data_IF_067930805654
#
_entry.id   IF_067930805654
#
_cell.length_a   1.000
_cell.length_b   1.000
_cell.length_c   1.000
_cell.angle_alpha   90.00
_cell.angle_beta   90.00
_cell.angle_gamma   90.00
#
_symmetry.space_group_name_H-M   'P 1'
#
loop_
_entity.id
_entity.type
_entity.pdbx_description
1 polymer ?
#
# COMPACT_ATOMS: atom_id res chain seq x y z
N UNK A 1 -0.86 0.26 -19.53
CA UNK A 1 0.53 0.65 -18.39
C UNK A 1 -0.17 1.06 -17.35
N UNK A 2 0.17 0.26 -15.98
CA UNK A 2 -0.52 0.87 -14.75
C UNK A 2 -0.92 1.71 -14.35
N UNK A 3 -1.71 2.48 -13.82
CA UNK A 3 -1.34 4.09 -13.11
C UNK A 3 -1.22 4.19 -12.06
N UNK A 4 -1.86 2.75 -10.79
CA UNK A 4 -1.25 2.64 -9.42
C UNK A 4 -0.12 1.73 -9.27
N UNK A 5 1.00 1.86 -8.59
CA UNK A 5 1.33 0.57 -7.99
C UNK A 5 1.24 0.81 -6.74
N UNK A 6 0.71 -0.87 -5.91
CA UNK A 6 0.43 -0.85 -4.60
C UNK A 6 1.28 -1.48 -4.22
N UNK A 7 2.07 -1.56 -2.88
CA UNK A 7 3.01 -1.94 -2.32
C UNK A 7 2.85 -2.66 -1.33
N UNK A 8 3.61 -3.96 -0.91
CA UNK A 8 3.68 -4.70 0.65
C UNK A 8 4.66 -5.42 0.53
N UNK A 9 5.18 -4.65 1.41
CA UNK A 9 6.31 -5.01 1.86
C UNK A 9 5.94 -6.64 3.10
N UNK A 10 6.16 -8.01 2.84
CA UNK A 10 5.88 -9.22 3.44
C UNK A 10 7.10 -9.59 4.15
N UNK A 11 6.83 -9.71 5.66
CA UNK A 11 7.17 -10.57 6.43
C UNK A 11 6.60 -11.11 7.38
N UNK A 12 6.81 -12.96 7.44
CA UNK A 12 5.98 -13.57 8.43
C UNK A 12 4.67 -13.20 8.59
N UNK A 13 3.91 -13.13 7.51
CA UNK A 13 2.58 -12.64 7.11
C UNK A 13 1.83 -13.84 6.66
N UNK A 14 2.14 -15.44 6.34
CA UNK A 14 1.49 -16.83 5.95
C UNK A 14 -0.38 -16.28 6.22
N UNK A 15 -0.38 -15.93 8.13
CA UNK A 15 -2.10 -15.60 8.26
C UNK A 15 -3.11 -14.74 7.93
N UNK A 16 -2.15 -13.77 7.27
CA UNK A 16 -3.06 -12.24 7.20
C UNK A 16 -2.72 -12.05 5.52
N UNK A 17 -1.83 -12.62 5.02
CA UNK A 17 -1.54 -12.36 3.55
C UNK A 17 -2.39 -12.66 2.45
N UNK A 18 -3.24 -13.63 2.66
CA UNK A 18 -4.16 -13.72 1.60
C UNK A 18 -5.65 -13.01 1.88
N UNK A 19 -5.95 -12.37 3.04
CA UNK A 19 -6.76 -11.34 3.22
C UNK A 19 -6.18 -9.76 2.58
N UNK A 20 -4.93 -9.44 2.54
CA UNK A 20 -4.45 -8.35 2.32
C UNK A 20 -4.26 -8.25 1.14
N UNK A 21 -3.85 -9.33 -0.03
CA UNK A 21 -3.54 -9.54 -1.36
C UNK A 21 -5.28 -9.90 -1.71
N UNK A 22 -6.30 -10.12 -1.34
CA UNK A 22 -7.60 -10.66 -1.68
C UNK A 22 -7.78 -8.92 -2.14
N UNK A 23 -7.93 -8.14 -0.91
CA UNK A 23 -8.58 -6.54 -0.85
C UNK A 23 -8.20 -6.00 -1.83
N UNK A 24 -6.68 -5.99 -2.13
CA UNK A 24 -6.13 -5.08 -3.00
C UNK A 24 -6.62 -5.49 -4.53
N UNK A 25 -6.57 -6.93 -5.44
CA UNK A 25 -7.23 -7.40 -6.00
C UNK A 25 -8.74 -7.36 -6.49
N UNK A 26 -9.34 -7.37 -5.40
CA UNK A 26 -10.71 -6.83 -5.08
C UNK A 26 -11.13 -5.63 -5.44
N UNK A 27 -10.63 -4.26 -5.70
CA UNK A 27 -10.74 -3.21 -5.87
C UNK A 27 -11.69 -2.69 -7.16
N UNK A 28 -12.36 -1.77 -6.73
CA UNK A 28 -12.95 -1.33 -8.33
C UNK A 28 -11.70 -0.91 -9.14
N UNK A 29 -11.08 -0.02 -8.92
CA UNK A 29 -10.06 0.31 -9.74
C UNK A 29 -9.36 -0.36 -9.95
N UNK A 30 -9.39 -1.01 -11.17
CA UNK A 30 -8.71 -1.66 -12.07
C UNK A 30 -7.55 -1.46 -12.78
N UNK A 31 -6.83 -0.66 -13.08
CA UNK A 31 -5.88 0.18 -13.80
C UNK A 31 -4.71 -0.04 -12.47
N UNK A 32 -4.17 -0.97 -12.14
CA UNK A 32 -2.96 -1.26 -10.95
C UNK A 32 -2.09 -2.22 -11.17
N UNK A 33 -0.77 -2.09 -10.87
CA UNK A 33 -0.03 -3.38 -10.44
C UNK A 33 0.29 -3.17 -9.10
N UNK A 34 0.27 -5.09 -8.61
CA UNK A 34 0.74 -4.82 -7.20
C UNK A 34 2.20 -5.64 -6.85
N UNK A 35 3.01 -5.06 -6.17
CA UNK A 35 4.40 -5.53 -5.67
C UNK A 35 4.40 -6.21 -4.65
N UNK A 36 4.04 -7.26 -4.28
CA UNK A 36 4.44 -8.49 -2.93
C UNK A 36 5.82 -8.21 -2.65
N UNK A 37 6.70 -7.77 -2.17
CA UNK A 37 8.46 -8.17 -1.91
C UNK A 37 8.46 -8.59 -0.49
N UNK A 38 9.00 -10.57 -0.60
CA UNK A 38 8.93 -10.79 0.15
C UNK A 38 10.39 -10.49 0.86
N UNK A 39 10.83 -10.27 2.15
CA UNK A 39 11.52 -9.48 2.54
C UNK A 39 12.34 -10.99 3.88
N UNK A 40 12.58 -12.27 2.75
CA UNK A 40 13.29 -13.29 3.30
C UNK A 40 12.59 -14.08 4.76
N UNK A 41 11.10 -14.13 4.12
CA UNK A 41 10.11 -14.62 5.31
C UNK A 41 10.48 -16.17 5.98
N UNK A 42 10.66 -16.76 6.90
CA UNK A 42 10.82 -17.95 6.90
C UNK A 42 9.51 -19.02 6.73
N UNK A 43 8.38 -18.53 6.88
CA UNK A 43 7.08 -19.36 6.75
C UNK A 43 6.55 -19.47 5.47
N UNK A 44 5.34 -19.23 5.07
CA UNK A 44 5.17 -19.73 3.85
C UNK A 44 4.70 -19.05 3.46
N UNK A 45 4.78 -17.44 3.70
CA UNK A 45 4.78 -15.98 3.09
C UNK A 45 5.29 -15.82 1.93
N UNK A 46 6.42 -16.38 1.34
CA UNK A 46 7.20 -16.18 -0.08
C UNK A 46 6.47 -17.41 -1.17
N UNK A 47 6.30 -18.59 -0.52
CA UNK A 47 5.03 -19.28 -1.68
C UNK A 47 3.72 -18.48 -1.82
N UNK A 48 3.37 -18.09 -1.14
CA UNK A 48 1.91 -17.62 -1.41
C UNK A 48 2.31 -16.10 -2.51
N UNK A 49 3.12 -15.37 -1.88
CA UNK A 49 3.13 -13.97 -2.83
C UNK A 49 3.54 -15.09 -4.80
N UNK A 50 4.44 -15.88 -4.74
CA UNK A 50 4.70 -16.50 -5.76
C UNK A 50 3.48 -17.52 -6.65
N UNK A 51 2.48 -17.73 -5.30
CA UNK A 51 1.30 -18.19 -5.96
C UNK A 51 -0.04 -17.38 -6.20
N UNK A 52 0.28 -15.91 -6.21
CA UNK A 52 -0.68 -14.73 -6.49
C UNK A 52 -0.09 -14.05 -7.55
N UNK A 53 1.46 -13.96 -8.06
CA UNK A 53 1.95 -13.93 -9.20
C UNK A 53 1.46 -14.69 -10.32
N UNK A 54 1.39 -15.58 -10.07
CA UNK A 54 1.29 -16.63 -11.25
C UNK A 54 0.05 -17.05 -11.98
N UNK A 55 -0.63 -16.67 -10.68
CA UNK A 55 -2.68 -16.48 -11.11
C UNK A 55 -3.03 -15.14 -11.26
N UNK A 56 -2.48 -13.56 -11.47
CA UNK A 56 -2.81 -13.03 -11.72
C UNK A 56 -1.59 -12.14 -12.63
N UNK A 57 -2.17 -11.87 -13.51
CA UNK A 57 -1.14 -10.88 -14.38
C UNK A 57 -0.61 -9.35 -13.91
N UNK A 58 -1.46 -8.88 -13.06
CA UNK A 58 -1.07 -7.65 -12.38
C UNK A 58 -0.22 -8.01 -10.95
N UNK A 59 0.21 -8.66 -10.94
CA UNK A 59 0.93 -9.02 -9.92
C UNK A 59 2.42 -9.61 -9.62
N UNK A 60 3.19 -8.88 -8.73
CA UNK A 60 4.57 -8.67 -9.10
C UNK A 60 5.06 -9.61 -7.77
N UNK A 61 6.22 -10.63 -7.87
CA UNK A 61 6.85 -11.50 -6.83
C UNK A 61 8.45 -10.83 -6.42
N UNK A 62 8.39 -10.03 -5.78
CA UNK A 62 10.19 -10.32 -5.46
C UNK A 62 10.53 -10.67 -4.09
N UNK A 63 11.38 -11.62 -4.09
CA UNK A 63 12.33 -11.84 -3.07
C UNK A 63 13.98 -11.24 -2.86
N UNK A 64 13.87 -10.83 -1.62
CA UNK A 64 15.56 -10.49 -1.13
C UNK A 64 15.84 -11.31 0.45
N UNK A 65 16.96 -11.41 0.83
CA UNK A 65 17.54 -11.28 2.27
C UNK A 65 16.52 -10.43 2.89
N UNK A 66 16.04 -10.47 4.21
CA UNK A 66 15.54 -10.34 5.52
C UNK A 66 16.32 -8.74 5.66
N UNK A 67 16.37 -7.59 5.35
CA UNK A 67 16.78 -5.99 5.38
C UNK A 67 15.75 -5.49 6.30
N UNK A 68 14.62 -5.32 6.68
CA UNK A 68 13.68 -4.73 7.66
C UNK A 68 12.66 -3.88 6.62
N UNK A 69 11.50 -3.50 6.92
CA UNK A 69 10.19 -3.59 6.19
C UNK A 69 11.09 -1.44 5.29
N UNK A 70 11.76 -0.84 5.95
CA UNK A 70 12.41 0.09 5.25
C UNK A 70 12.92 0.24 3.97
N UNK A 71 14.09 -1.01 4.42
CA UNK A 71 14.99 -1.62 3.37
C UNK A 71 13.94 -2.08 2.14
N UNK A 72 13.04 -3.02 2.15
CA UNK A 72 11.92 -3.56 1.46
C UNK A 72 10.82 -2.45 0.91
N UNK A 73 10.47 -1.69 1.51
CA UNK A 73 10.03 -0.60 0.64
C UNK A 73 10.39 0.48 -0.13
N UNK A 74 12.06 0.49 0.23
CA UNK A 74 13.02 0.99 -0.45
C UNK A 74 13.24 0.44 -1.86
N UNK A 75 13.58 -1.52 -1.61
CA UNK A 75 13.30 -1.81 -2.70
C UNK A 75 11.98 -2.03 -4.01
N UNK A 76 10.70 -1.81 -3.30
CA UNK A 76 9.61 -1.81 -4.06
C UNK A 76 9.87 -0.75 -5.07
N UNK A 77 10.54 0.68 -4.19
CA UNK A 77 10.34 2.19 -4.68
C UNK A 77 11.09 2.25 -5.91
N UNK A 78 11.86 1.23 -6.03
CA UNK A 78 13.44 1.60 -6.94
C UNK A 78 13.16 0.37 -8.30
N UNK A 79 12.21 -0.71 -7.55
CA UNK A 79 11.70 -1.36 -8.31
C UNK A 79 10.94 -0.59 -9.68
N UNK A 80 9.68 -0.64 -9.00
CA UNK A 80 8.40 0.88 -9.24
C UNK A 80 9.26 2.06 -10.25
N UNK A 81 10.15 3.23 -9.32
CA UNK A 81 10.46 3.88 -10.17
C UNK A 81 11.19 3.55 -11.14
N UNK A 82 12.24 2.39 -12.02
CA UNK A 82 12.77 2.05 -12.29
C UNK A 82 12.01 1.17 -14.08
N UNK A 83 10.76 0.28 -13.41
CA UNK A 83 10.03 -0.14 -14.31
C UNK A 83 8.55 -0.12 -14.51
N UNK A 84 8.09 0.98 -14.16
CA UNK A 84 6.57 0.73 -14.18
C UNK A 84 6.61 2.70 -14.64
N UNK A 85 5.52 2.55 -15.15
CA UNK A 85 5.47 4.02 -15.53
C UNK A 85 4.08 4.89 -14.94
N UNK A 86 3.59 3.77 -13.67
CA UNK A 86 2.54 4.24 -12.79
C UNK A 86 2.98 5.48 -12.13
N UNK A 87 2.07 6.47 -12.44
CA UNK A 87 2.09 7.78 -11.99
C UNK A 87 1.71 8.17 -10.39
N UNK A 88 1.40 7.20 -9.77
CA UNK A 88 1.06 6.57 -8.31
C UNK A 88 1.44 5.77 -7.67
N UNK A 89 1.46 6.03 -6.14
CA UNK A 89 2.38 4.90 -5.44
C UNK A 89 1.61 4.33 -4.24
N UNK A 90 0.86 3.25 -3.99
CA UNK A 90 -0.08 3.01 -2.30
C UNK A 90 0.54 2.37 -1.72
N UNK A 91 1.19 2.56 -0.48
CA UNK A 91 1.49 1.20 0.37
C UNK A 91 0.73 1.11 1.35
N UNK A 92 0.52 -0.68 1.57
CA UNK A 92 -0.31 -1.43 2.52
C UNK A 92 0.59 -2.22 2.91
N UNK A 93 0.23 -2.43 4.58
CA UNK A 93 1.28 -3.38 5.13
C UNK A 93 0.10 -4.57 5.11
N UNK A 94 0.95 -5.90 5.34
CA UNK A 94 0.63 -7.13 5.01
C UNK A 94 0.24 -7.46 6.28
N UNK A 95 -0.56 -7.34 7.11
CA UNK A 95 -1.80 -7.46 8.01
C UNK A 95 -3.01 -6.85 7.96
N UNK A 96 -2.81 -5.52 6.94
CA UNK A 96 -3.86 -4.48 6.65
C UNK A 96 -5.13 -5.25 5.12
N UNK A 97 -5.99 -4.78 4.95
CA UNK A 97 -6.72 -4.63 4.04
C UNK A 97 -7.47 -3.84 3.54
N UNK A 98 -7.68 -3.30 2.38
CA UNK A 98 -8.67 -2.18 2.29
C UNK A 98 -10.32 -2.50 1.77
N UNK A 99 -11.03 -1.00 1.78
CA UNK A 99 -12.41 -0.80 1.59
C UNK A 99 -12.47 -0.96 -0.31
N UNK A 100 -13.29 -1.97 -0.75
CA UNK A 100 -13.19 -1.82 -1.89
C UNK A 100 -12.93 -0.91 -3.15
N UNK A 101 -13.37 0.60 -3.11
CA UNK A 101 -13.58 1.46 -3.47
C UNK A 101 -12.11 2.59 -3.02
N UNK A 102 -10.94 2.18 -2.37
CA UNK A 102 -10.09 2.83 -1.78
C UNK A 102 -9.51 3.44 -2.98
N UNK A 103 -8.47 2.66 -3.96
CA UNK A 103 -7.87 3.11 -4.69
C UNK A 103 -8.23 4.44 -5.80
N UNK A 104 -9.87 3.97 -6.12
CA UNK A 104 -10.78 5.00 -6.56
C UNK A 104 -11.20 6.14 -6.45
N UNK A 105 -11.30 6.34 -4.69
CA UNK A 105 -11.75 7.13 -4.55
C UNK A 105 -10.35 8.13 -3.85
N UNK A 106 -9.26 7.71 -3.45
CA UNK A 106 -7.93 8.50 -3.53
C UNK A 106 -7.54 8.84 -4.64
N UNK A 107 -7.59 8.08 -6.02
CA UNK A 107 -6.65 8.67 -6.92
C UNK A 107 -8.05 9.51 -7.69
N UNK A 108 -9.06 9.45 -7.81
CA UNK A 108 -10.26 10.53 -8.03
C UNK A 108 -10.22 11.94 -7.20
N UNK A 109 -10.05 11.74 -5.99
CA UNK A 109 -9.81 13.12 -5.16
C UNK A 109 -8.36 13.76 -5.26
N UNK A 110 -7.58 13.04 -5.27
CA UNK A 110 -5.91 13.76 -5.72
C UNK A 110 -6.18 14.57 -7.24
N UNK A 111 -6.39 14.08 -8.23
CA UNK A 111 -6.58 14.35 -9.44
C UNK A 111 -7.95 15.73 -9.27
N UNK A 112 -8.83 15.92 -8.91
CA UNK A 112 -9.78 17.33 -8.73
C UNK A 112 -9.16 17.77 -8.17
N UNK A 113 -8.48 17.84 -6.79
CA UNK A 113 -7.53 18.64 -6.18
C UNK A 113 -6.43 19.22 -6.81
N UNK A 114 -5.64 18.42 -7.90
CA UNK A 114 -4.34 19.07 -7.90
C UNK A 114 -3.33 18.02 -7.13
N UNK A 115 -3.43 17.45 -6.06
CA UNK A 115 -2.64 16.86 -5.26
C UNK A 115 -2.00 15.96 -5.51
N UNK A 116 -0.53 15.91 -4.53
CA UNK A 116 0.30 14.99 -4.71
C UNK A 116 0.29 13.69 -3.98
N UNK A 117 -0.48 14.24 -2.83
CA UNK A 117 -0.84 12.99 -1.93
C UNK A 117 -2.37 13.07 -1.39
N UNK A 118 -3.13 12.03 -1.11
CA UNK A 118 -4.72 11.46 -1.23
C UNK A 118 -4.41 10.86 0.42
N UNK A 119 -5.33 11.05 1.79
CA UNK A 119 -5.06 10.14 2.65
C UNK A 119 -6.81 9.74 2.70
N UNK A 120 -6.48 8.65 2.86
CA UNK A 120 -7.68 7.88 3.83
C UNK A 120 -7.85 7.76 5.02
N UNK A 121 -9.03 7.31 6.15
CA UNK A 121 -8.93 7.16 6.76
C UNK A 121 -8.84 5.50 7.12
N UNK A 122 -8.86 5.23 8.27
CA UNK A 122 -8.69 3.59 8.84
C UNK A 122 -9.32 3.42 10.08
N UNK A 123 -9.42 2.29 10.27
CA UNK A 123 -10.69 1.28 10.90
C UNK A 123 -9.84 -0.04 11.47
N UNK A 124 -9.60 0.78 13.35
CA UNK A 124 -9.26 -1.03 14.14
C UNK A 124 -10.38 -1.42 13.99
N UNK A 125 -10.06 -2.58 14.02
CA UNK A 125 -10.95 -3.99 14.10
C UNK A 125 -10.35 -5.21 14.97
N UNK A 126 -10.87 -5.75 15.79
CA UNK A 126 -10.83 -6.62 16.55
C UNK A 126 -11.70 -7.97 15.86
N UNK A 127 -10.70 -8.93 15.48
CA UNK A 127 -11.10 -10.22 14.90
C UNK A 127 -11.06 -10.14 13.60
N UNK A 128 -10.99 -11.29 12.99
CA UNK A 128 -10.69 -11.97 12.10
C UNK A 128 -11.85 -11.27 10.55
N UNK A 129 -12.63 -11.01 10.47
CA UNK A 129 -13.31 -9.85 9.63
C UNK A 129 -14.41 -9.20 10.19
N UNK A 130 -14.08 -8.25 10.53
CA UNK A 130 -14.90 -7.16 11.34
C UNK A 130 -15.80 -6.67 9.69
N UNK A 131 -17.26 -6.45 9.09
CA UNK A 131 -17.39 -5.72 8.15
C UNK A 131 -17.95 -4.62 9.01
N UNK A 132 -17.13 -3.75 8.13
CA UNK A 132 -16.96 -2.46 8.07
C UNK A 132 -17.47 -1.97 7.29
N UNK A 133 -18.53 -0.93 7.31
CA UNK A 133 -19.71 -0.28 6.43
C UNK A 133 -18.93 1.02 5.88
N UNK A 134 -19.53 0.78 4.74
CA UNK A 134 -19.22 2.06 3.91
C UNK A 134 -19.44 3.27 4.19
N UNK A 135 -20.50 3.04 4.77
CA UNK A 135 -20.92 4.12 5.56
C UNK A 135 -20.82 5.05 6.39
N UNK A 136 -19.57 4.29 7.38
CA UNK A 136 -18.82 4.97 8.58
C UNK A 136 -17.31 5.79 8.06
N UNK A 137 -16.87 5.52 6.78
CA UNK A 137 -16.10 6.35 6.06
C UNK A 137 -16.50 7.34 5.18
N UNK A 138 -16.86 8.62 5.92
CA UNK A 138 -17.04 10.03 5.25
C UNK A 138 -15.75 10.82 5.15
N UNK A 139 -15.62 11.39 3.93
CA UNK A 139 -14.25 12.45 3.53
C UNK A 139 -14.71 12.69 3.84
N UNK A 140 -13.87 13.33 5.07
CA UNK A 140 -12.99 14.40 5.93
C UNK A 140 -12.03 15.33 4.97
N UNK A 141 -12.77 16.54 5.07
CA UNK A 141 -11.06 17.73 4.62
C UNK A 141 -10.80 17.91 5.23
N UNK A 142 -9.53 17.54 4.71
CA UNK A 142 -8.35 18.56 6.10
C UNK A 142 -7.41 19.05 5.42
N UNK A 143 -7.80 20.46 6.25
CA UNK A 143 -6.15 21.14 6.09
C UNK A 143 -4.97 20.87 6.72
N UNK A 144 -3.40 21.09 5.84
CA UNK A 144 -2.50 20.66 6.35
C UNK A 144 -2.43 20.78 7.42
N UNK A 145 -2.65 21.92 8.57
CA UNK A 145 -2.31 22.45 9.57
C UNK A 145 -3.06 21.40 10.66
N UNK A 146 -4.07 20.75 10.48
CA UNK A 146 -5.28 20.56 11.28
C UNK A 146 -4.93 19.14 11.05
N UNK A 147 -4.32 18.13 9.74
CA UNK A 147 -3.70 16.69 9.67
C UNK A 147 -2.60 16.45 10.75
N UNK A 148 -1.14 17.39 10.88
CA UNK A 148 -0.02 17.47 11.58
C UNK A 148 -0.96 17.71 13.47
N UNK A 149 -1.81 18.37 13.53
CA UNK A 149 -2.28 18.79 14.83
C UNK A 149 -2.98 17.55 15.62
N UNK A 150 -3.69 17.14 14.69
CA UNK A 150 -5.30 16.10 14.79
C UNK A 150 -4.87 14.63 14.79
N UNK A 151 -4.19 14.28 14.17
CA UNK A 151 -3.76 12.83 13.23
C UNK A 151 -2.59 12.85 13.20
N UNK A 152 -1.59 12.79 14.71
CA UNK A 152 0.09 12.30 14.21
C UNK A 152 0.05 10.99 13.46
N UNK A 153 -0.66 9.57 14.08
CA UNK A 153 -0.43 8.29 13.19
C UNK A 153 -0.46 8.59 11.45
N UNK A 154 -1.14 9.91 11.46
CA UNK A 154 -1.83 9.45 10.13
C UNK A 154 -0.63 10.29 9.44
N UNK A 155 0.08 11.43 10.04
CA UNK A 155 1.33 11.69 9.27
C UNK A 155 2.17 11.04 9.55
N UNK A 156 2.44 9.85 10.10
CA UNK A 156 4.02 9.26 10.61
C UNK A 156 3.99 7.64 9.63
N UNK A 157 2.44 7.25 9.73
CA UNK A 157 2.59 6.27 8.92
C UNK A 157 2.68 5.93 6.85
N UNK A 158 3.02 5.06 6.55
CA UNK A 158 2.87 5.45 5.00
C UNK A 158 2.15 4.52 4.26
N UNK A 159 1.14 3.75 4.83
CA UNK A 159 -0.09 3.29 4.59
C UNK A 159 -1.62 3.85 4.67
N UNK A 160 -2.53 3.65 3.99
CA UNK A 160 -3.83 4.63 3.90
C UNK A 160 -3.26 6.17 2.87
N UNK A 161 -2.47 6.39 2.10
CA UNK A 161 -1.83 7.47 1.16
C UNK A 161 -1.85 6.78 -0.11
N UNK A 162 -1.72 7.68 -1.00
CA UNK A 162 -2.01 7.59 -2.18
C UNK A 162 -0.92 8.67 -2.70
N UNK A 163 0.37 8.66 -3.55
CA UNK A 163 1.36 9.53 -3.42
C UNK A 163 1.69 9.50 -5.07
N UNK A 164 1.54 10.87 -5.81
CA UNK A 164 2.19 10.89 -6.72
C UNK A 164 4.03 10.74 -6.99
N UNK A 165 4.20 10.00 -7.52
CA UNK A 165 5.65 9.21 -7.75
C UNK A 165 7.15 10.27 -7.79
N UNK A 166 6.18 11.74 -7.93
CA UNK A 166 7.33 12.52 -7.83
C UNK A 166 7.63 12.65 -6.41
N UNK A 167 6.80 12.16 -5.30
CA UNK A 167 7.24 12.15 -4.01
C UNK A 167 8.30 11.34 -3.21
N UNK A 168 8.89 10.43 -4.43
CA UNK A 168 10.03 9.82 -4.44
C UNK A 168 11.38 10.23 -5.04
N UNK A 169 11.40 11.39 -5.68
CA UNK A 169 12.50 11.86 -6.68
C UNK A 169 13.75 12.41 -5.25
N UNK A 170 14.74 11.20 -5.24
CA UNK A 170 15.71 11.81 -4.42
C UNK A 170 15.66 10.84 -2.60
N UNK A 171 14.54 10.25 -2.48
CA UNK A 171 13.85 10.21 -1.19
C UNK A 171 13.75 8.87 -1.16
N UNK A 172 13.81 8.32 0.53
CA UNK A 172 13.80 7.05 0.81
C UNK A 172 13.43 6.80 2.18
N UNK A 173 12.84 5.87 2.45
CA UNK A 173 12.92 5.74 3.71
C UNK A 173 14.24 5.01 4.74
N UNK A 174 14.54 5.97 5.62
CA UNK A 174 16.05 5.44 6.40
C UNK A 174 15.92 4.21 6.94
N UNK A 175 17.33 3.53 6.38
CA UNK A 175 17.57 2.16 6.86
C UNK A 175 18.72 2.50 8.08
N UNK A 176 18.60 1.20 8.85
CA UNK A 176 19.11 1.62 10.13
C UNK A 176 19.09 2.37 11.36
N UNK A 177 18.12 2.80 11.07
CA UNK A 177 17.34 4.10 12.34
C UNK A 177 16.40 3.18 12.61
N UNK A 178 16.88 2.71 14.28
CA UNK A 178 15.61 2.29 15.03
C UNK A 178 15.11 3.20 15.86
#
# INVERSE_FOLDING_TARGET
MPQISVIVPVYRAEKFLHRCVDSVLGQTFRDFELILLDDGSPDGSGAICDAYAARDSRVRAIHQGNAGVCAARNTCLDWVLSNSDSQWIFFIDNDDWMHPETLERLHRAALEQGRKIAVCGYAQTEGENPAVSPEQLTPEQWLPKDFYMQRFVNATVCWGKLYHRSCFDGERYPVGKH
#
